data_IF_493285992238
#
_entry.id   IF_493285992238
#
_cell.length_a   1.000
_cell.length_b   1.000
_cell.length_c   1.000
_cell.angle_alpha   90.00
_cell.angle_beta   90.00
_cell.angle_gamma   90.00
#
_symmetry.space_group_name_H-M   'P 1'
#
loop_
_entity.id
_entity.type
_entity.pdbx_description
1 polymer ?
#
# COMPACT_ATOMS: atom_id res chain seq x y z
N UNK A 1 21.63 -3.41 -9.40
CA UNK A 1 20.61 -4.48 -10.11
C UNK A 1 20.11 -5.06 -9.44
N UNK A 2 20.20 -6.13 -8.12
CA UNK A 2 19.26 -6.61 -7.20
C UNK A 2 18.46 -5.52 -6.46
N UNK A 3 18.42 -4.55 -6.39
CA UNK A 3 17.59 -3.77 -5.36
C UNK A 3 16.64 -3.40 -6.65
N UNK A 4 17.28 -2.87 -7.72
CA UNK A 4 16.19 -2.51 -8.85
C UNK A 4 14.92 -3.63 -9.38
N UNK A 5 15.28 -4.90 -8.82
CA UNK A 5 14.56 -6.42 -9.22
C UNK A 5 14.00 -6.75 -8.26
N UNK A 6 14.32 -6.45 -7.14
CA UNK A 6 13.30 -6.50 -5.70
C UNK A 6 12.64 -4.97 -5.88
N UNK A 7 12.77 -3.09 -6.03
CA UNK A 7 11.64 -2.62 -6.34
C UNK A 7 10.56 -3.00 -7.42
N UNK A 8 11.27 -3.46 -8.46
CA UNK A 8 10.10 -4.13 -9.79
C UNK A 8 9.23 -5.36 -9.10
N UNK A 9 9.92 -6.43 -8.62
CA UNK A 9 9.31 -7.32 -7.99
C UNK A 9 8.12 -7.31 -6.67
N UNK A 10 8.28 -6.05 -6.47
CA UNK A 10 7.26 -5.88 -4.84
C UNK A 10 6.32 -4.66 -5.89
N UNK A 11 6.43 -3.89 -6.82
CA UNK A 11 5.73 -2.98 -7.25
C UNK A 11 4.89 -3.83 -8.50
N UNK A 12 5.44 -4.59 -9.29
CA UNK A 12 4.98 -5.40 -10.42
C UNK A 12 4.95 -6.73 -9.59
N UNK A 13 3.85 -7.16 -9.29
CA UNK A 13 3.52 -8.52 -9.08
C UNK A 13 4.30 -9.40 -9.81
N UNK A 14 5.39 -9.68 -9.68
CA UNK A 14 6.15 -10.45 -10.34
C UNK A 14 7.57 -11.13 -9.54
N UNK A 15 7.20 -12.72 -9.69
CA UNK A 15 8.66 -13.33 -8.82
C UNK A 15 9.77 -12.62 -8.77
N UNK A 16 10.83 -12.00 -8.02
CA UNK A 16 11.93 -12.08 -8.56
C UNK A 16 12.92 -12.32 -9.17
N UNK A 17 12.79 -13.49 -9.35
CA UNK A 17 13.30 -13.99 -10.66
C UNK A 17 13.30 -14.57 -12.22
N UNK A 18 12.07 -13.51 -11.86
CA UNK A 18 11.85 -12.97 -13.24
C UNK A 18 12.03 -11.89 -13.43
N UNK A 19 11.90 -11.04 -12.52
CA UNK A 19 12.27 -9.64 -12.31
C UNK A 19 13.89 -9.12 -12.65
N UNK A 20 14.74 -10.03 -12.18
CA UNK A 20 16.19 -10.43 -12.26
C UNK A 20 16.58 -10.87 -13.91
N UNK A 21 15.76 -11.06 -14.56
CA UNK A 21 15.80 -11.67 -15.59
C UNK A 21 15.14 -10.40 -16.80
N UNK A 22 14.47 -9.67 -16.32
CA UNK A 22 14.15 -8.28 -17.10
C UNK A 22 15.93 -7.28 -17.79
N UNK A 23 15.12 -6.19 -18.68
CA UNK A 23 15.83 -5.16 -18.92
C UNK A 23 16.21 -4.36 -18.05
N UNK A 24 17.22 -3.95 -17.78
CA UNK A 24 17.25 -2.79 -16.75
C UNK A 24 16.01 -1.37 -17.27
N UNK A 25 16.58 -1.21 -18.69
CA UNK A 25 15.75 -0.40 -19.03
C UNK A 25 13.73 -0.70 -18.14
N UNK A 26 13.62 -1.98 -18.14
CA UNK A 26 11.92 -2.07 -17.51
C UNK A 26 11.23 -1.33 -16.83
N UNK A 27 12.57 -1.61 -15.59
CA UNK A 27 12.26 -0.60 -14.36
C UNK A 27 11.99 0.29 -14.63
N UNK A 28 12.55 1.63 -15.48
CA UNK A 28 12.36 2.86 -16.23
C UNK A 28 10.79 2.76 -16.86
N UNK A 29 10.81 1.69 -17.77
CA UNK A 29 9.71 1.14 -18.43
C UNK A 29 8.33 1.75 -18.39
N UNK A 30 8.60 0.66 -16.84
CA UNK A 30 7.58 -0.01 -15.99
C UNK A 30 7.06 1.12 -14.90
N UNK A 31 7.81 1.77 -14.49
CA UNK A 31 7.33 3.09 -13.32
C UNK A 31 7.21 4.71 -14.17
N UNK A 32 7.37 5.16 -15.57
CA UNK A 32 6.75 5.43 -16.36
C UNK A 32 5.72 5.07 -16.89
N UNK A 33 4.88 3.99 -16.77
CA UNK A 33 4.05 3.40 -17.28
C UNK A 33 2.25 3.35 -16.93
N UNK A 34 1.49 3.73 -17.36
CA UNK A 34 0.02 3.66 -16.72
C UNK A 34 -0.47 2.33 -15.72
N UNK A 35 0.52 1.24 -15.75
CA UNK A 35 0.23 0.01 -15.36
C UNK A 35 1.19 0.77 -13.50
N UNK A 36 1.67 1.52 -13.58
CA UNK A 36 2.37 1.88 -12.05
C UNK A 36 1.31 2.48 -11.51
N UNK A 37 0.79 3.87 -12.61
CA UNK A 37 0.10 4.67 -12.41
C UNK A 37 -1.70 4.20 -11.33
N UNK A 38 -1.73 2.93 -11.72
CA UNK A 38 -2.92 2.26 -11.67
C UNK A 38 -2.54 1.64 -10.27
N UNK A 39 -1.28 1.19 -10.30
CA UNK A 39 -0.99 0.29 -8.84
C UNK A 39 -0.46 1.54 -7.89
N UNK A 40 -0.30 2.34 -8.09
CA UNK A 40 -0.11 3.81 -6.94
C UNK A 40 -1.23 4.39 -6.84
N UNK A 41 -2.33 4.49 -6.90
CA UNK A 41 -3.62 4.62 -7.05
C UNK A 41 -4.43 3.28 -5.90
N UNK A 42 -3.88 2.21 -6.59
CA UNK A 42 -4.88 1.37 -5.64
C UNK A 42 -3.68 1.17 -4.27
N UNK A 43 -2.36 1.19 -4.27
CA UNK A 43 -2.32 1.19 -2.82
C UNK A 43 -2.08 2.76 -1.50
N UNK A 44 -2.79 3.94 -2.81
CA UNK A 44 -3.10 5.18 -2.09
C UNK A 44 -4.71 4.57 -1.23
N UNK A 45 -5.43 4.20 -1.97
CA UNK A 45 -7.01 3.46 -1.62
C UNK A 45 -6.96 2.87 -0.18
N UNK A 46 -5.89 1.89 -0.78
CA UNK A 46 -5.52 0.91 0.29
C UNK A 46 -5.21 1.20 2.04
N UNK A 47 -4.62 2.46 1.51
CA UNK A 47 -3.85 3.15 3.31
C UNK A 47 -4.83 4.44 2.99
N UNK A 48 -6.22 4.50 2.62
CA UNK A 48 -6.76 5.34 2.99
C UNK A 48 -8.09 4.81 3.67
N UNK A 49 -8.29 3.69 3.19
CA UNK A 49 -8.96 2.70 3.92
C UNK A 49 -8.85 2.06 5.42
N UNK A 50 -7.42 1.49 5.30
CA UNK A 50 -6.93 1.41 6.54
C UNK A 50 -6.91 2.36 7.45
N UNK A 51 -6.84 3.76 7.30
CA UNK A 51 -6.90 5.08 7.91
C UNK A 51 -8.34 5.04 8.51
N UNK A 52 -9.05 5.26 7.54
CA UNK A 52 -10.99 5.22 8.18
C UNK A 52 -11.11 3.76 8.63
N UNK A 53 -10.63 2.74 9.04
CA UNK A 53 -10.97 1.50 9.89
C UNK A 53 -9.66 2.00 11.21
N UNK A 54 -9.13 2.45 11.38
CA UNK A 54 -8.32 3.07 12.56
C UNK A 54 -9.42 4.31 12.90
N UNK A 55 -9.70 5.35 12.31
CA UNK A 55 -10.50 6.58 12.67
C UNK A 55 -11.83 5.74 13.64
N UNK A 56 -12.49 4.97 13.10
CA UNK A 56 -13.48 4.62 12.83
C UNK A 56 -13.33 3.69 14.87
N UNK A 57 -12.42 3.06 14.73
CA UNK A 57 -12.05 2.32 16.09
C UNK A 57 -11.81 3.08 17.02
N UNK A 58 -11.47 3.97 16.86
CA UNK A 58 -10.72 5.09 17.87
C UNK A 58 -12.44 6.10 18.39
N UNK A 59 -12.82 6.76 17.47
CA UNK A 59 -14.49 6.74 17.99
C UNK A 59 -15.15 5.76 18.95
N UNK A 60 -15.45 4.69 18.48
CA UNK A 60 -15.86 3.70 18.46
C UNK A 60 -15.13 3.42 20.36
N UNK A 61 -14.07 3.73 20.34
CA UNK A 61 -13.85 3.75 21.99
C UNK A 61 -13.71 4.99 22.66
N UNK A 62 -14.19 5.89 22.24
CA UNK A 62 -14.05 7.17 22.75
C UNK A 62 -15.54 7.16 23.06
N UNK A 63 -16.56 6.68 22.59
CA UNK A 63 -18.07 6.83 22.94
C UNK A 63 -18.29 5.70 23.74
N UNK A 64 -17.41 4.60 23.67
CA UNK A 64 -17.77 3.47 24.94
C UNK A 64 -16.77 4.44 26.62
N UNK A 65 -15.81 4.74 26.38
CA UNK A 65 -15.14 5.88 27.43
C UNK A 65 -16.40 7.01 28.24
N UNK A 66 -16.35 7.45 27.19
CA UNK A 66 -17.92 8.37 27.26
C UNK A 66 -19.17 8.22 28.58
N UNK A 67 -19.32 6.60 27.63
CA UNK A 67 -20.43 6.16 28.38
C UNK A 67 -19.96 5.30 30.19
N UNK A 68 -18.83 4.35 29.98
CA UNK A 68 -18.82 3.98 31.18
C UNK A 68 -17.89 5.52 32.43
N UNK A 69 -17.96 6.55 31.74
CA UNK A 69 -17.45 7.47 32.40
C UNK A 69 -18.96 8.03 33.59
N UNK A 70 -20.01 8.17 32.75
CA UNK A 70 -21.28 8.72 33.07
C UNK A 70 -22.65 7.45 33.66
N UNK A 71 -21.71 6.56 33.58
CA UNK A 71 -22.48 5.64 34.60
C UNK A 71 -22.07 5.74 35.72
N UNK A 72 -20.64 6.31 36.32
CA UNK A 72 -20.32 6.39 37.78
C UNK A 72 -20.60 7.40 38.44
#
# INVERSE_FOLDING_TARGET
MLETASSISENCPMPLSDALKMPLSFESTYFNSSAWENRKKYLENEIERHNVFLKLGQEVIKGLNALASRGR
#
